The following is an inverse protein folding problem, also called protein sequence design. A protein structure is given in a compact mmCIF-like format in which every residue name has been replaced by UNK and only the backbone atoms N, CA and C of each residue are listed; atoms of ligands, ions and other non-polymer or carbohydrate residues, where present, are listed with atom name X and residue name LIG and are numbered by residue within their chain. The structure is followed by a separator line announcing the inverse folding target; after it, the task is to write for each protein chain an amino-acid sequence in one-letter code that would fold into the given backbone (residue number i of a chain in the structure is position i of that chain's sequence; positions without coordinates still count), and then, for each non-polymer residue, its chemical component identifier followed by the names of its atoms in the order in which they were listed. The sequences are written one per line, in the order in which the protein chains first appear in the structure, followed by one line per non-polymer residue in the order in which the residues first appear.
data_IF_808312823924
#
_entry.id   IF_808312823924
#
_cell.length_a   1.000
_cell.length_b   1.000
_cell.length_c   1.000
_cell.angle_alpha   90.00
_cell.angle_beta   90.00
_cell.angle_gamma   90.00
#
_symmetry.space_group_name_H-M   'P 1'
#
loop_
_entity.id
_entity.type
_entity.pdbx_description
1 polymer ?
#
# COMPACT_ATOMS: atom_id res chain seq x y z
N UNK A 1 12.23 5.54 -21.21
CA UNK A 1 10.91 4.49 -20.39
C UNK A 1 11.79 3.96 -19.29
N UNK A 2 11.28 4.86 -17.88
CA UNK A 2 12.42 4.72 -16.55
C UNK A 2 12.22 2.88 -15.95
N UNK A 3 13.03 2.10 -15.77
CA UNK A 3 12.64 0.84 -15.29
C UNK A 3 12.82 0.69 -13.96
N UNK A 4 11.06 0.48 -13.26
CA UNK A 4 11.45 0.28 -11.93
C UNK A 4 11.77 -1.19 -11.38
N UNK A 5 12.85 -0.51 -10.17
CA UNK A 5 12.92 -1.63 -9.57
C UNK A 5 12.47 -1.91 -8.18
N UNK A 6 13.25 -3.06 -7.41
CA UNK A 6 12.48 -3.82 -6.49
C UNK A 6 13.19 -2.12 -5.17
N UNK A 7 13.27 -1.75 -5.65
CA UNK A 7 14.10 -0.61 -4.41
C UNK A 7 12.59 0.36 -4.44
N UNK A 8 12.20 0.90 -5.49
CA UNK A 8 11.02 1.66 -5.74
C UNK A 8 9.87 1.06 -5.32
N UNK A 9 9.46 -0.32 -5.20
CA UNK A 9 8.11 -1.08 -4.53
C UNK A 9 8.40 -1.07 -3.06
N UNK A 10 9.61 -1.18 -2.55
CA UNK A 10 9.89 -0.95 -1.15
C UNK A 10 9.25 0.28 -1.14
N UNK A 11 9.42 1.35 -1.79
CA UNK A 11 9.75 2.46 -1.16
C UNK A 11 8.22 3.36 -0.96
N UNK A 12 7.51 2.71 -2.40
CA UNK A 12 6.10 2.68 -3.08
C UNK A 12 5.47 2.51 -0.99
N UNK A 13 5.66 0.94 -1.01
CA UNK A 13 4.98 -0.15 0.14
C UNK A 13 5.64 0.82 1.49
N UNK A 14 6.43 1.38 1.62
CA UNK A 14 6.62 2.18 2.71
C UNK A 14 5.63 3.13 2.78
N UNK A 15 5.54 4.06 1.89
CA UNK A 15 5.40 5.13 1.43
C UNK A 15 3.15 5.10 1.62
N UNK A 16 2.97 3.75 1.42
CA UNK A 16 1.87 3.95 1.52
C UNK A 16 1.11 3.75 2.80
N UNK A 17 2.21 2.18 3.47
CA UNK A 17 2.03 2.33 4.95
C UNK A 17 1.95 3.45 5.59
N UNK A 18 3.07 4.52 5.62
CA UNK A 18 2.91 5.45 6.87
C UNK A 18 1.95 6.15 6.50
N UNK A 19 1.28 6.14 5.11
CA UNK A 19 -0.20 7.68 4.62
C UNK A 19 -1.11 6.68 5.49
N UNK A 20 -1.65 5.18 5.38
CA UNK A 20 -2.07 4.71 5.79
C UNK A 20 -2.25 5.35 7.48
N UNK A 21 -1.26 5.04 8.02
CA UNK A 21 -1.11 5.68 9.69
C UNK A 21 -1.27 7.24 9.71
N UNK A 22 -1.42 8.04 8.76
CA UNK A 22 -1.24 9.36 8.76
C UNK A 22 0.10 9.92 9.66
N UNK A 23 0.96 8.94 9.18
CA UNK A 23 2.35 9.60 9.20
C UNK A 23 3.41 10.41 8.29
N UNK A 24 3.15 12.00 8.34
CA UNK A 24 3.51 12.87 7.65
C UNK A 24 4.80 12.82 8.38
N UNK A 25 5.64 12.69 9.18
CA UNK A 25 7.23 12.38 9.18
C UNK A 25 7.73 11.47 8.17
N UNK A 26 7.03 10.25 8.20
CA UNK A 26 7.20 9.00 7.89
C UNK A 26 7.43 9.17 6.16
N UNK A 27 6.21 9.56 6.13
CA UNK A 27 6.14 10.44 4.32
C UNK A 27 7.16 10.95 4.03
N UNK A 28 7.44 12.01 4.88
CA UNK A 28 8.39 13.05 4.24
C UNK A 28 9.70 12.02 4.04
N UNK A 29 10.05 11.14 5.10
CA UNK A 29 11.12 10.39 4.77
C UNK A 29 11.57 9.69 3.77
N UNK A 30 10.77 8.51 3.64
CA UNK A 30 10.55 8.24 1.78
C UNK A 30 10.74 8.67 0.75
N UNK A 31 9.81 9.95 0.79
CA UNK A 31 10.29 11.41 -0.43
C UNK A 31 11.33 11.49 -0.70
N UNK A 32 11.79 11.84 0.53
CA UNK A 32 13.20 12.34 0.78
C UNK A 32 14.36 11.65 0.20
N UNK A 33 14.43 10.33 0.87
CA UNK A 33 14.74 9.22 0.23
C UNK A 33 14.87 8.79 -1.74
N UNK A 34 13.40 8.83 -1.64
CA UNK A 34 13.56 8.88 -3.40
C UNK A 34 13.93 10.00 -4.03
N UNK A 35 14.01 11.19 -3.54
CA UNK A 35 15.01 12.16 -4.29
C UNK A 35 16.32 12.43 -3.92
N UNK A 36 16.67 12.19 -3.11
CA UNK A 36 18.44 11.83 -2.66
C UNK A 36 18.59 10.80 -3.66
N UNK A 37 18.20 9.90 -4.09
CA UNK A 37 18.49 8.68 -4.76
C UNK A 37 18.03 9.27 -6.49
N UNK A 38 17.02 10.19 -6.84
CA UNK A 38 17.18 11.05 -8.11
C UNK A 38 16.07 9.71 -8.89
N UNK A 39 15.05 9.24 -7.89
CA UNK A 39 14.26 8.24 -8.33
C UNK A 39 12.70 8.40 -7.94
N UNK A 40 12.39 9.97 -7.37
CA UNK A 40 11.11 10.41 -7.38
C UNK A 40 10.02 9.87 -8.52
N UNK A 41 10.39 9.90 -9.55
CA UNK A 41 9.37 9.17 -10.83
C UNK A 41 9.03 7.78 -10.51
N UNK A 42 9.74 7.10 -10.47
CA UNK A 42 10.22 5.28 -10.27
C UNK A 42 9.33 5.02 -8.87
N UNK A 43 9.28 6.26 -8.08
CA UNK A 43 8.66 6.48 -6.81
C UNK A 43 6.82 6.10 -6.94
N UNK A 44 6.79 6.97 -7.61
CA UNK A 44 5.05 7.21 -8.30
C UNK A 44 4.83 6.05 -8.97
N UNK A 45 5.41 5.67 -10.25
CA UNK A 45 5.03 4.52 -10.83
C UNK A 45 4.97 3.51 -10.03
N UNK A 46 5.89 3.17 -9.04
CA UNK A 46 5.80 1.89 -8.13
C UNK A 46 4.42 2.30 -7.10
N UNK A 47 3.97 2.92 -7.08
CA UNK A 47 2.97 3.22 -6.39
C UNK A 47 1.40 3.01 -7.42
N UNK A 48 1.90 3.51 -8.71
CA UNK A 48 0.13 3.15 -9.15
C UNK A 48 0.41 1.50 -9.69
N UNK A 49 1.36 1.16 -10.19
CA UNK A 49 2.00 -0.68 -10.48
C UNK A 49 1.20 -1.73 -9.13
N UNK A 50 1.37 -0.88 -7.57
CA UNK A 50 0.58 -1.82 -6.27
C UNK A 50 -0.83 -1.45 -6.29
N UNK A 51 -1.47 -0.30 -7.38
CA UNK A 51 -3.21 -0.39 -6.82
C UNK A 51 -3.33 -0.61 -8.26
N UNK A 52 -2.76 -0.84 -9.43
CA UNK A 52 -3.05 -1.14 -10.77
C UNK A 52 -3.33 -3.01 -10.65
N UNK A 53 -1.99 -3.80 -9.82
CA UNK A 53 -2.43 -4.85 -9.38
C UNK A 53 -3.07 -5.67 -8.41
N UNK A 54 -3.33 -4.63 -7.06
CA UNK A 54 -4.07 -5.11 -6.03
C UNK A 54 -6.07 -4.88 -6.60
N UNK A 55 -5.60 -3.87 -7.02
CA UNK A 55 -7.49 -3.15 -6.92
C UNK A 55 -8.20 -4.11 -7.75
N UNK A 56 -8.38 -4.49 -8.89
CA UNK A 56 -8.66 -5.87 -9.61
C UNK A 56 -8.69 -7.15 -8.59
N UNK A 57 -7.47 -7.50 -7.92
CA UNK A 57 -7.56 -8.69 -7.47
C UNK A 57 -8.51 -8.38 -6.01
N UNK A 58 -8.62 -7.19 -5.51
CA UNK A 58 -9.69 -6.83 -4.78
C UNK A 58 -11.32 -6.90 -5.26
N UNK A 59 -11.39 -6.75 -6.25
CA UNK A 59 -12.92 -7.11 -6.95
C UNK A 59 -13.08 -8.11 -7.37
N UNK A 60 -12.07 -9.08 -7.78
CA UNK A 60 -12.70 -10.21 -7.96
C UNK A 60 -13.60 -11.33 -6.79
N UNK A 61 -14.09 -11.68 -7.45
CA UNK A 61 -14.83 -12.73 -6.46
C UNK A 61 -13.93 -13.44 -5.40
N UNK A 62 -12.95 -13.78 -5.40
CA UNK A 62 -12.16 -14.09 -4.76
C UNK A 62 -11.69 -13.46 -3.66
N UNK A 63 -11.55 -12.26 -3.82
CA UNK A 63 -11.47 -10.82 -3.41
C UNK A 63 -12.11 -10.41 -2.40
N UNK A 64 -13.80 -10.36 -2.98
CA UNK A 64 -14.85 -9.86 -2.56
C UNK A 64 -14.96 -11.40 -1.00
N UNK A 65 -14.69 -12.48 -1.43
CA UNK A 65 -15.31 -13.09 -0.68
C UNK A 65 -13.98 -13.41 0.76
N UNK A 66 -12.89 -13.10 0.25
CA UNK A 66 -11.87 -12.80 1.38
C UNK A 66 -12.03 -11.48 2.54
N UNK A 67 -12.78 -10.34 1.98
CA UNK A 67 -13.06 -9.07 2.44
C UNK A 67 -14.18 -9.52 3.41
N UNK A 68 -14.88 -10.51 2.96
CA UNK A 68 -16.72 -10.50 4.09
C UNK A 68 -16.06 -11.01 4.49
N UNK A 69 -15.09 -12.33 4.88
CA UNK A 69 -14.49 -13.21 6.04
C UNK A 69 -13.75 -12.62 6.89
N UNK A 70 -13.10 -11.40 6.80
CA UNK A 70 -12.34 -10.51 7.33
C UNK A 70 -13.38 -9.57 7.95
N UNK A 71 -14.24 -9.25 7.42
CA UNK A 71 -15.69 -8.18 8.20
C UNK A 71 -16.02 -9.23 8.97
N UNK A 72 -16.74 -10.67 8.56
CA UNK A 72 -17.33 -11.29 9.62
C UNK A 72 -16.48 -12.20 10.85
N UNK A 73 -15.02 -11.86 10.61
CA UNK A 73 -14.15 -12.09 11.41
C UNK A 73 -14.17 -10.88 12.58
N UNK A 74 -14.10 -10.00 12.18
CA UNK A 74 -13.91 -8.10 12.90
C UNK A 74 -14.96 -8.16 13.69
N UNK A 75 -15.89 -8.37 13.38
CA UNK A 75 -17.66 -7.95 14.22
C UNK A 75 -17.41 -9.15 15.25
N UNK A 76 -17.38 -10.51 15.27
CA UNK A 76 -16.95 -11.77 16.11
C UNK A 76 -16.10 -11.16 17.02
N UNK A 77 -15.06 -10.78 17.04
CA UNK A 77 -14.46 -10.16 17.69
C UNK A 77 -14.44 -9.01 18.62
N UNK A 78 -15.16 -7.98 18.58
CA UNK A 78 -16.04 -7.07 18.81
C UNK A 78 -17.29 -7.30 20.06
N UNK A 79 -17.96 -8.19 19.19
CA UNK A 79 -18.65 -8.79 20.42
C UNK A 79 -18.47 -9.54 21.50
N UNK A 80 -17.10 -10.20 21.50
CA UNK A 80 -16.54 -10.86 22.11
C UNK A 80 -15.89 -9.89 23.42
N UNK A 81 -15.64 -8.98 23.10
CA UNK A 81 -14.57 -8.08 24.25
C UNK A 81 -15.57 -7.19 24.82
N UNK A 82 -16.87 -7.51 24.42
CA UNK A 82 -18.11 -6.64 25.13
C UNK A 82 -19.08 -7.75 26.36
#
# INVERSE_FOLDING_TARGET
MTTINAGDFRRAAALITQHTSRDDTGCNAVLQEAAEAGRVTELILGILDVYETLTPLLHSPLGIAALRNIIADLARREENEK
#
